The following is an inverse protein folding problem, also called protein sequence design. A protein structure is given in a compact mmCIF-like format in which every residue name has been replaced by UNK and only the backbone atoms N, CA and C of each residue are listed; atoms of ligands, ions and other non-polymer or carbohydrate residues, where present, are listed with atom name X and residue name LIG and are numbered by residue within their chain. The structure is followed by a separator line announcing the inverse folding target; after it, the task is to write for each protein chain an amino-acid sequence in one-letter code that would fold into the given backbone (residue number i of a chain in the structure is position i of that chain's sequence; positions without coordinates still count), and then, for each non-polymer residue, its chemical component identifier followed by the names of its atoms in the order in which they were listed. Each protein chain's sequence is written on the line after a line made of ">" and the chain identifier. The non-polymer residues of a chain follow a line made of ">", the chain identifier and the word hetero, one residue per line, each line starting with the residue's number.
data_IF_546412194943
#
_entry.id   IF_546412194943
#
_cell.length_a   1.000
_cell.length_b   1.000
_cell.length_c   1.000
_cell.angle_alpha   90.00
_cell.angle_beta   90.00
_cell.angle_gamma   90.00
#
_symmetry.space_group_name_H-M   'P 1'
#
loop_
_entity.id
_entity.type
_entity.pdbx_description
1 polymer ?
#
# COMPACT_ATOMS: atom_id res chain seq x y z
N UNK A 1 -26.47 17.24 26.28
CA UNK A 1 -24.95 16.66 25.33
C UNK A 1 -25.31 15.89 24.56
N UNK A 2 -25.31 16.10 23.41
CA UNK A 2 -25.41 15.82 21.53
C UNK A 2 -24.63 14.69 21.53
N UNK A 3 -25.38 13.18 21.75
CA UNK A 3 -24.46 11.79 21.19
C UNK A 3 -24.34 12.18 19.96
N UNK A 4 -22.60 11.94 19.39
CA UNK A 4 -22.01 11.61 18.35
C UNK A 4 -22.64 10.66 18.36
N UNK A 5 -22.88 10.47 16.74
CA UNK A 5 -23.38 9.55 15.98
C UNK A 5 -22.20 8.30 15.94
N UNK A 6 -22.12 7.00 16.14
CA UNK A 6 -21.48 5.64 16.36
C UNK A 6 -20.55 5.81 15.10
N UNK A 7 -20.91 6.42 13.74
CA UNK A 7 -19.65 6.55 13.22
C UNK A 7 -18.96 7.15 12.70
N UNK A 8 -18.81 8.77 13.86
CA UNK A 8 -17.97 9.52 14.12
C UNK A 8 -17.10 9.30 15.18
N UNK A 9 -17.50 7.94 15.97
CA UNK A 9 -16.64 8.01 17.31
C UNK A 9 -14.54 7.90 17.13
N UNK A 10 -14.11 7.71 18.02
CA UNK A 10 -12.74 7.84 18.20
C UNK A 10 -12.25 6.41 17.90
N UNK A 11 -11.24 5.90 17.46
CA UNK A 11 -10.60 4.46 17.79
C UNK A 11 -10.08 4.07 19.21
N UNK A 12 -10.21 2.83 19.61
CA UNK A 12 -9.10 2.36 20.68
C UNK A 12 -7.86 3.00 20.28
N UNK A 13 -6.98 2.40 21.28
CA UNK A 13 -5.55 3.18 21.17
C UNK A 13 -4.89 2.14 20.30
N UNK A 14 -4.70 1.07 20.32
CA UNK A 14 -4.55 -0.33 19.38
C UNK A 14 -4.61 0.18 17.46
N UNK A 15 -6.18 0.35 17.50
CA UNK A 15 -6.66 0.42 15.99
C UNK A 15 -6.27 1.61 16.12
N UNK A 16 -5.70 2.86 16.53
CA UNK A 16 -5.02 4.15 16.12
C UNK A 16 -3.96 3.88 15.78
N UNK A 17 -3.14 3.18 16.67
CA UNK A 17 -1.75 3.15 16.41
C UNK A 17 -1.34 2.00 15.34
N UNK A 18 -2.50 1.50 14.34
CA UNK A 18 -2.67 0.50 13.12
C UNK A 18 -2.41 1.74 11.91
N UNK A 19 -3.45 3.08 12.39
CA UNK A 19 -3.33 4.06 11.87
C UNK A 19 -1.82 4.94 11.52
N UNK A 20 -1.68 5.18 12.68
CA UNK A 20 -0.14 5.60 12.83
C UNK A 20 1.09 5.03 12.62
N UNK A 21 0.85 3.84 11.94
CA UNK A 21 2.09 2.95 11.43
C UNK A 21 1.62 2.88 9.58
N UNK A 22 0.85 3.55 9.45
CA UNK A 22 0.45 4.01 7.57
C UNK A 22 1.19 5.07 7.22
N UNK A 23 1.94 5.13 6.48
CA UNK A 23 2.68 6.52 5.53
C UNK A 23 1.90 6.36 4.26
N UNK A 24 1.63 7.85 4.35
CA UNK A 24 1.27 7.96 2.53
C UNK A 24 2.59 9.17 2.28
N UNK A 25 3.15 8.70 0.61
CA UNK A 25 4.40 9.21 -0.06
C UNK A 25 3.51 9.93 -0.79
N UNK A 26 3.66 11.24 -1.49
CA UNK A 26 3.36 11.86 -2.48
C UNK A 26 4.95 11.80 -3.36
N UNK A 27 5.04 11.13 -4.72
CA UNK A 27 6.37 11.59 -5.68
C UNK A 27 6.01 12.36 -6.07
N UNK A 28 6.85 13.32 -6.21
CA UNK A 28 6.74 14.46 -6.94
C UNK A 28 5.47 15.29 -7.50
N UNK A 29 4.62 15.54 -6.65
CA UNK A 29 3.44 15.97 -6.81
C UNK A 29 3.80 17.46 -7.16
N UNK A 30 2.63 18.11 -8.37
CA UNK A 30 3.24 18.80 -9.25
C UNK A 30 2.40 20.01 -8.88
N UNK A 31 1.41 20.08 -7.76
CA UNK A 31 0.56 21.10 -7.33
C UNK A 31 0.39 21.11 -6.20
N UNK A 32 0.87 22.35 -5.23
CA UNK A 32 0.57 22.30 -4.14
C UNK A 32 -0.57 22.17 -3.28
N UNK A 33 -1.50 22.39 -4.23
CA UNK A 33 -3.26 22.32 -3.51
C UNK A 33 -3.36 21.08 -3.43
N UNK A 34 -3.06 19.71 -3.99
CA UNK A 34 -3.09 18.37 -3.91
C UNK A 34 -2.67 17.98 -2.51
N UNK A 35 -1.46 18.52 -2.33
CA UNK A 35 -0.79 18.23 -0.89
C UNK A 35 -1.64 18.77 0.13
N UNK A 36 -2.20 20.11 0.01
CA UNK A 36 -3.17 20.01 1.30
C UNK A 36 -4.81 19.45 0.63
N UNK A 37 -4.90 19.42 -0.06
CA UNK A 37 -6.28 18.68 -0.22
C UNK A 37 -6.07 17.08 0.16
N UNK A 38 -4.81 16.45 0.50
CA UNK A 38 -4.59 14.89 1.06
C UNK A 38 -4.33 14.91 2.38
N UNK A 39 -3.69 16.48 2.92
CA UNK A 39 -3.43 16.69 4.33
C UNK A 39 -4.70 16.51 4.75
N UNK A 40 -6.13 17.16 4.09
CA UNK A 40 -7.39 17.12 4.93
C UNK A 40 -7.79 15.68 4.65
N UNK A 41 -7.97 15.21 3.64
CA UNK A 41 -8.24 13.60 3.45
C UNK A 41 -7.75 12.73 4.91
N UNK A 42 -5.86 12.59 4.90
CA UNK A 42 -5.66 11.97 6.07
C UNK A 42 -6.14 12.29 7.22
N UNK A 43 -6.05 13.51 7.54
CA UNK A 43 -6.78 14.66 8.76
C UNK A 43 -7.97 13.55 9.46
N UNK A 44 -9.21 13.66 8.33
CA UNK A 44 -10.80 13.41 8.39
C UNK A 44 -10.60 11.66 8.45
N UNK A 45 -9.84 11.23 8.07
CA UNK A 45 -9.26 9.30 8.01
C UNK A 45 -8.10 9.44 9.48
N UNK A 46 -7.82 10.04 10.62
CA UNK A 46 -7.33 9.89 11.44
C UNK A 46 -5.73 9.28 10.96
N UNK A 47 -4.99 9.66 9.75
CA UNK A 47 -3.72 8.79 9.47
C UNK A 47 -3.03 10.06 9.82
N UNK A 48 -1.67 10.44 10.48
CA UNK A 48 -0.94 11.21 11.05
C UNK A 48 0.07 11.28 9.95
N UNK A 49 0.72 10.28 9.01
CA UNK A 49 2.56 10.58 8.67
C UNK A 49 1.87 10.41 7.05
N UNK A 50 2.06 11.55 6.32
CA UNK A 50 2.42 12.53 4.86
C UNK A 50 3.83 12.57 4.97
N UNK A 51 4.46 12.10 3.52
CA UNK A 51 5.66 12.24 3.12
C UNK A 51 5.55 13.14 1.74
N UNK A 52 6.65 14.36 2.02
CA UNK A 52 6.45 14.12 0.33
C UNK A 52 7.67 14.71 -0.56
N UNK A 53 8.04 13.68 -1.31
CA UNK A 53 8.96 13.34 -1.69
C UNK A 53 9.57 14.15 -3.13
N UNK A 54 10.39 14.99 -3.08
CA UNK A 54 10.67 15.56 -4.26
C UNK A 54 9.69 16.60 -4.82
N UNK A 55 8.76 17.31 -4.17
CA UNK A 55 7.99 18.24 -4.64
C UNK A 55 7.91 19.26 -5.45
N UNK A 56 7.84 19.42 -6.50
CA UNK A 56 7.83 20.73 -7.40
C UNK A 56 8.06 22.18 -6.95
N UNK A 57 7.34 22.55 -5.39
CA UNK A 57 7.18 23.61 -4.99
C UNK A 57 7.91 23.30 -3.73
N UNK A 58 8.90 23.83 -3.46
CA UNK A 58 9.46 23.44 -1.82
C UNK A 58 9.02 23.96 -0.53
N UNK A 59 8.38 25.11 -1.26
CA UNK A 59 7.33 26.31 -0.27
C UNK A 59 6.10 25.69 -0.62
N UNK A 60 5.58 24.50 -0.60
CA UNK A 60 4.21 24.27 -0.66
C UNK A 60 3.75 24.08 0.59
N UNK A 61 3.96 24.45 1.79
CA UNK A 61 3.52 24.66 3.38
C UNK A 61 2.68 26.25 3.21
N UNK A 62 3.48 26.77 2.46
CA UNK A 62 3.02 28.09 2.38
C UNK A 62 2.36 28.39 1.24
N UNK A 63 1.95 27.69 0.61
CA UNK A 63 1.56 28.02 -0.67
C UNK A 63 -0.08 28.30 -0.55
N UNK A 64 -0.56 29.26 -0.94
CA UNK A 64 -2.13 29.73 -0.85
C UNK A 64 -2.99 28.87 -1.07
N UNK A 65 -2.95 27.84 -2.12
CA UNK A 65 -3.45 26.88 -2.49
C UNK A 65 -3.80 25.81 -1.52
N UNK A 66 -2.60 25.09 -1.88
CA UNK A 66 -2.35 24.28 -0.56
C UNK A 66 -3.13 24.83 1.06
N UNK A 67 -2.88 25.68 1.36
CA UNK A 67 -3.40 26.16 2.52
C UNK A 67 -5.06 26.27 2.66
N UNK A 68 -5.65 26.40 1.41
CA UNK A 68 -6.94 26.82 1.10
C UNK A 68 -7.77 25.59 1.27
N UNK A 69 -6.74 24.40 0.51
CA UNK A 69 -7.77 22.85 0.48
C UNK A 69 -7.13 22.11 1.35
N UNK A 70 -5.78 22.37 2.35
CA UNK A 70 -6.41 22.04 3.73
C UNK A 70 -7.34 22.55 5.03
N UNK A 71 -7.92 23.57 4.28
CA UNK A 71 -9.47 23.85 5.20
C UNK A 71 -8.94 23.23 6.63
N UNK A 72 -8.95 24.27 7.67
CA UNK A 72 -8.78 23.12 9.28
C UNK A 72 -8.04 22.08 9.64
N UNK A 73 -7.14 21.39 8.66
CA UNK A 73 -5.97 20.83 8.79
C UNK A 73 -4.46 21.41 9.02
N UNK A 74 -4.50 22.91 8.38
CA UNK A 74 -3.00 23.85 8.42
C UNK A 74 -1.95 23.80 9.45
N UNK A 75 -2.38 23.29 10.40
CA UNK A 75 -1.30 22.79 11.70
C UNK A 75 -0.60 21.40 11.39
N UNK A 76 -1.38 20.83 10.52
CA UNK A 76 -0.81 19.13 9.75
C UNK A 76 0.04 19.54 8.38
N UNK A 77 -0.54 20.53 7.97
CA UNK A 77 -0.10 21.15 6.68
C UNK A 77 1.59 21.44 6.60
N UNK A 78 1.79 22.57 7.84
CA UNK A 78 2.93 22.55 7.94
C UNK A 78 4.00 21.82 8.75
N UNK A 79 3.80 20.74 9.07
CA UNK A 79 4.07 19.46 9.64
C UNK A 79 4.25 18.26 8.49
N UNK A 80 4.27 18.60 7.65
CA UNK A 80 4.10 17.41 6.76
C UNK A 80 5.64 17.18 6.00
N UNK A 81 6.39 15.94 6.49
CA UNK A 81 7.49 15.78 6.13
C UNK A 81 8.14 16.08 4.14
N UNK A 82 9.01 16.39 4.41
CA UNK A 82 9.98 16.05 2.92
C UNK A 82 11.12 16.06 2.67
N UNK A 83 11.05 14.57 1.69
CA UNK A 83 12.40 14.02 1.87
C UNK A 83 12.95 14.10 0.30
N UNK A 84 14.35 13.88 -0.32
CA UNK A 84 14.82 14.37 -1.85
C UNK A 84 14.73 13.16 -2.48
N UNK A 85 14.06 11.68 -1.84
CA UNK A 85 14.03 10.71 -3.01
C UNK A 85 12.86 9.58 -2.35
N UNK A 86 12.45 8.85 -3.16
CA UNK A 86 11.76 7.76 -2.44
C UNK A 86 12.09 6.68 -1.11
N UNK A 87 13.92 6.31 -1.73
CA UNK A 87 14.27 5.68 -1.25
C UNK A 87 14.47 6.17 0.27
N UNK A 88 15.02 7.44 0.55
CA UNK A 88 14.92 8.06 1.63
C UNK A 88 13.71 8.49 2.81
N UNK A 89 12.41 8.25 1.82
CA UNK A 89 11.24 8.39 2.32
C UNK A 89 10.48 6.63 2.97
N UNK A 90 11.06 5.76 2.24
CA UNK A 90 10.61 4.37 2.67
C UNK A 90 11.78 3.37 3.29
N UNK A 91 12.90 4.36 3.79
CA UNK A 91 14.18 3.61 4.25
C UNK A 91 13.64 3.03 6.10
N UNK A 92 13.04 3.28 6.14
CA UNK A 92 11.93 2.65 7.65
C UNK A 92 11.21 1.94 7.73
N UNK A 93 10.69 2.02 6.92
CA UNK A 93 9.48 1.01 6.29
C UNK A 93 9.82 -0.56 6.09
N UNK A 94 8.69 -1.33 6.63
CA UNK A 94 8.99 -2.69 5.93
C UNK A 94 8.28 -3.31 5.18
N UNK A 95 7.23 -2.57 3.98
CA UNK A 95 6.39 -3.00 3.24
C UNK A 95 5.67 -1.44 2.43
N UNK A 96 5.79 -1.54 1.21
CA UNK A 96 5.65 -0.10 0.01
C UNK A 96 4.53 -1.11 -0.81
N UNK A 97 3.41 -0.38 -0.78
CA UNK A 97 2.15 -0.10 -1.63
C UNK A 97 2.34 0.74 -2.79
N UNK A 98 2.71 0.33 -3.98
CA UNK A 98 1.96 1.27 -5.02
C UNK A 98 0.53 1.54 -5.17
N UNK A 99 0.06 2.49 -5.36
CA UNK A 99 -1.33 3.07 -5.79
C UNK A 99 -1.11 3.97 -7.22
N UNK A 100 -1.50 2.71 -8.32
CA UNK A 100 -1.46 3.02 -9.31
C UNK A 100 -2.60 2.70 -10.40
N UNK A 101 -3.18 3.18 -11.26
CA UNK A 101 -4.03 2.99 -12.02
C UNK A 101 -3.15 1.94 -13.34
N UNK A 102 -2.13 1.67 -13.43
CA UNK A 102 -1.54 0.94 -14.37
C UNK A 102 -0.12 0.11 -13.63
N UNK A 103 -0.15 -1.20 -13.99
CA UNK A 103 1.23 -1.66 -13.86
C UNK A 103 2.47 -1.90 -14.26
N UNK A 104 3.32 -2.42 -14.13
CA UNK A 104 4.78 -2.32 -14.78
C UNK A 104 4.83 -4.15 -14.88
N UNK A 105 5.80 -4.16 -16.21
CA UNK A 105 6.18 -5.80 -16.71
C UNK A 105 6.46 -6.33 -15.32
N UNK A 106 7.16 -6.19 -14.40
CA UNK A 106 8.12 -6.57 -13.32
C UNK A 106 7.52 -6.23 -11.84
N UNK A 107 6.08 -5.65 -12.09
CA UNK A 107 5.48 -5.01 -10.77
C UNK A 107 4.81 -6.28 -10.06
N UNK A 108 4.50 -6.35 -8.62
CA UNK A 108 3.03 -6.97 -8.34
C UNK A 108 1.88 -7.26 -8.66
N UNK A 109 1.27 -8.41 -8.62
CA UNK A 109 -0.17 -8.02 -9.36
C UNK A 109 -1.04 -7.42 -8.22
N UNK A 110 -1.79 -6.71 -8.58
CA UNK A 110 -2.84 -5.71 -8.62
C UNK A 110 -3.78 -6.27 -7.51
N UNK A 111 -3.98 -5.40 -6.34
CA UNK A 111 -5.04 -5.98 -5.53
C UNK A 111 -6.48 -4.70 -4.98
N UNK A 112 -7.15 -4.30 -4.98
CA UNK A 112 -8.02 -3.60 -4.54
C UNK A 112 -8.03 -3.00 -3.41
N UNK A 113 -8.35 -1.87 -2.75
CA UNK A 113 -8.55 -1.04 -1.43
C UNK A 113 -8.59 -2.02 -0.60
N UNK A 114 -9.83 -2.49 -0.37
CA UNK A 114 -10.55 -3.41 0.55
C UNK A 114 -9.63 -4.70 0.86
N UNK A 115 -9.64 -5.33 0.53
CA UNK A 115 -8.62 -6.65 0.48
C UNK A 115 -7.32 -6.52 1.26
N UNK A 116 -6.35 -5.76 0.24
CA UNK A 116 -4.74 -5.20 0.18
C UNK A 116 -5.43 -4.36 1.89
N UNK A 117 -5.94 -3.39 2.08
CA UNK A 117 -6.07 -2.70 3.29
C UNK A 117 -6.22 -3.82 4.56
N UNK A 118 -6.95 -4.69 4.57
CA UNK A 118 -7.35 -5.53 5.36
C UNK A 118 -6.17 -6.60 5.49
N UNK A 119 -5.05 -6.83 4.76
CA UNK A 119 -4.02 -7.62 4.39
C UNK A 119 -2.89 -6.75 5.10
N UNK A 120 -2.74 -5.59 4.84
CA UNK A 120 -1.74 -4.57 5.24
C UNK A 120 -2.03 -4.70 7.12
N UNK A 121 -3.22 -4.30 7.61
CA UNK A 121 -3.61 -4.21 8.81
C UNK A 121 -3.43 -5.74 9.44
N UNK A 122 -3.56 -6.58 8.70
CA UNK A 122 -3.59 -7.96 9.30
C UNK A 122 -1.50 -8.22 9.42
N UNK A 123 -0.55 -7.69 8.99
CA UNK A 123 0.51 -8.03 9.03
C UNK A 123 0.90 -6.84 9.89
N UNK A 124 0.52 -5.35 10.49
CA UNK A 124 0.41 -4.82 11.58
C UNK A 124 0.04 -5.38 12.50
N UNK A 125 -1.01 -5.64 12.70
CA UNK A 125 -1.40 -6.35 13.88
C UNK A 125 -0.83 -7.53 14.45
N UNK A 126 0.02 -7.92 13.12
CA UNK A 126 0.71 -9.80 14.08
C UNK A 126 2.19 -9.32 14.55
N UNK A 127 2.67 -8.01 13.57
CA UNK A 127 4.14 -7.60 14.28
C UNK A 127 4.75 -8.21 13.30
N UNK A 128 4.45 -8.55 11.97
CA UNK A 128 4.98 -8.97 10.97
C UNK A 128 6.16 -7.53 10.20
N UNK A 129 5.18 -6.21 10.17
CA UNK A 129 5.65 -5.01 9.62
C UNK A 129 5.07 -4.22 11.13
N UNK A 130 6.42 -2.96 11.07
CA UNK A 130 6.06 -1.84 12.13
C UNK A 130 5.59 -0.95 10.89
N UNK A 131 5.82 -0.52 10.24
CA UNK A 131 5.54 0.58 9.00
C UNK A 131 5.32 0.39 7.61
N UNK A 132 4.40 0.90 7.28
CA UNK A 132 4.06 0.37 5.26
C UNK A 132 4.03 1.75 4.95
N UNK A 133 4.19 2.24 4.12
CA UNK A 133 3.95 3.25 2.80
C UNK A 133 3.03 2.89 1.88
N UNK A 134 2.00 3.96 1.45
CA UNK A 134 0.94 3.85 0.35
C UNK A 134 1.87 4.98 -0.69
N UNK A 135 2.10 4.79 -1.87
CA UNK A 135 3.32 5.60 -2.61
C UNK A 135 2.34 5.65 -3.57
N UNK A 136 2.10 6.95 -3.75
CA UNK A 136 1.65 7.92 -5.20
C UNK A 136 2.33 8.93 -6.34
N UNK A 137 1.75 8.58 -7.29
CA UNK A 137 3.09 9.14 -8.15
C UNK A 137 2.63 10.77 -8.32
N UNK A 138 3.16 11.19 -9.86
CA UNK A 138 2.60 12.48 -10.38
C UNK A 138 1.53 12.40 -10.50
N UNK A 139 0.67 13.96 -10.93
CA UNK A 139 -1.12 13.43 -11.21
C UNK A 139 -0.84 13.48 -12.72
N UNK A 140 0.25 13.57 -13.44
CA UNK A 140 0.24 13.17 -15.44
C UNK A 140 0.65 12.01 -15.25
N UNK A 141 1.64 11.56 -14.79
CA UNK A 141 2.17 10.05 -15.15
C UNK A 141 2.23 8.92 -14.42
N UNK A 142 1.66 9.09 -13.02
CA UNK A 142 1.76 8.32 -12.05
C UNK A 142 3.11 7.63 -11.75
N UNK A 143 3.21 6.55 -10.72
CA UNK A 143 4.01 5.69 -10.57
C UNK A 143 5.15 5.77 -11.67
N UNK A 144 6.57 5.79 -12.14
CA UNK A 144 7.42 5.41 -12.72
C UNK A 144 7.88 3.81 -12.43
N UNK A 145 8.54 3.39 -13.61
CA UNK A 145 8.78 1.65 -13.16
C UNK A 145 9.92 1.96 -12.08
N UNK A 146 10.49 2.49 -12.31
CA UNK A 146 11.60 2.75 -11.01
C UNK A 146 11.33 2.83 -9.23
N UNK A 147 9.84 3.66 -9.65
CA UNK A 147 9.04 3.56 -8.09
C UNK A 147 8.43 2.53 -7.79
N UNK A 148 7.32 2.09 -9.29
CA UNK A 148 7.07 0.81 -9.02
C UNK A 148 8.26 -0.38 -8.28
N UNK A 149 9.10 -0.23 -8.79
CA UNK A 149 10.07 -1.21 -8.41
C UNK A 149 10.41 -1.53 -7.11
N UNK A 150 10.42 -0.27 -6.43
CA UNK A 150 10.65 -0.34 -4.84
C UNK A 150 9.23 -0.78 -3.91
N UNK A 151 8.55 -0.46 -4.38
CA UNK A 151 7.07 -1.33 -3.76
C UNK A 151 6.76 -2.62 -3.90
N UNK A 152 6.56 -3.62 -2.65
CA UNK A 152 6.33 -4.86 -2.90
C UNK A 152 4.40 -5.17 -3.25
N UNK A 153 4.02 -4.67 -3.43
CA UNK A 153 2.35 -4.70 -3.24
C UNK A 153 1.83 -3.41 -4.16
N UNK A 154 0.86 -4.10 -4.97
CA UNK A 154 0.63 -2.88 -6.05
C UNK A 154 -1.06 -3.13 -5.75
N UNK A 155 -1.39 -1.53 -5.31
CA UNK A 155 -2.84 -1.48 -4.44
C UNK A 155 -3.84 -0.75 -6.30
N UNK A 156 -4.99 -0.42 -7.20
CA UNK A 156 -5.23 -0.44 -8.02
C UNK A 156 -6.31 0.22 -7.60
N UNK A 157 -7.28 1.02 -8.04
CA UNK A 157 -8.44 1.54 -7.45
C UNK A 157 -9.48 1.58 -8.89
N UNK A 158 -10.93 0.88 -9.12
CA UNK A 158 -11.39 0.45 -9.53
C UNK A 158 -12.01 1.57 -10.22
N UNK A 159 -11.75 2.05 -11.18
CA UNK A 159 -12.50 3.30 -12.27
C UNK A 159 -12.84 2.44 -13.69
N UNK A 160 -13.34 4.24 -14.58
CA UNK A 160 -14.24 3.46 -15.72
C UNK A 160 -13.13 3.11 -16.70
N UNK A 161 -13.06 2.42 -17.39
CA UNK A 161 -12.30 1.39 -18.37
C UNK A 161 -11.32 3.12 -19.34
N UNK A 162 -12.37 3.77 -20.01
CA UNK A 162 -12.27 5.24 -20.50
C UNK A 162 -11.66 6.15 -20.04
N UNK A 163 -11.61 6.43 -18.61
CA UNK A 163 -11.29 6.93 -17.65
C UNK A 163 -10.74 6.74 -16.32
N UNK A 164 -9.37 6.32 -16.21
CA UNK A 164 -9.24 5.33 -14.84
C UNK A 164 -8.45 6.71 -14.32
N UNK A 165 -8.18 7.82 -14.56
CA UNK A 165 -7.23 8.37 -14.04
C UNK A 165 -7.99 9.36 -12.94
N UNK A 166 -7.87 9.26 -11.04
CA UNK A 166 -7.90 9.71 -10.63
C UNK A 166 -7.31 11.13 -10.32
N UNK A 167 -7.64 11.93 -9.61
CA UNK A 167 -6.81 13.24 -9.00
C UNK A 167 -6.06 12.48 -7.59
N UNK A 168 -5.26 12.97 -7.80
CA UNK A 168 -4.11 12.47 -6.42
C UNK A 168 -4.92 12.21 -4.99
N UNK A 169 -5.35 13.77 -4.69
CA UNK A 169 -6.20 13.73 -3.56
C UNK A 169 -7.34 12.65 -3.63
N UNK A 170 -7.81 12.78 -4.51
CA UNK A 170 -9.12 12.14 -4.70
C UNK A 170 -8.50 9.96 -4.27
N UNK A 171 -7.81 9.69 -4.76
CA UNK A 171 -7.10 8.46 -4.43
C UNK A 171 -6.07 8.57 -3.19
N UNK A 172 -5.70 9.17 -2.71
CA UNK A 172 -5.66 9.27 -1.54
C UNK A 172 -6.50 9.14 -0.38
N UNK A 173 -7.73 10.10 -0.79
CA UNK A 173 -9.08 9.51 0.03
C UNK A 173 -9.61 8.12 0.10
N UNK A 174 -9.43 7.71 -1.08
CA UNK A 174 -10.23 5.88 -1.09
C UNK A 174 -9.35 5.24 -0.40
N UNK A 175 -7.95 5.29 -0.14
CA UNK A 175 -6.87 4.37 0.71
C UNK A 175 -7.23 4.45 1.55
N UNK A 176 -7.16 6.36 2.37
CA UNK A 176 -7.53 6.38 3.81
C UNK A 176 -8.49 5.75 3.97
N UNK A 177 -9.36 6.07 3.05
CA UNK A 177 -11.11 5.45 3.98
C UNK A 177 -11.21 4.29 3.71
N UNK A 178 -10.57 3.34 3.08
CA UNK A 178 -10.47 1.69 3.01
C UNK A 178 -9.07 1.33 4.23
N UNK A 179 -8.83 1.94 4.62
CA UNK A 179 -8.08 1.71 6.27
C UNK A 179 -8.81 1.84 7.06
N UNK A 180 -9.46 2.95 7.15
CA UNK A 180 -10.29 3.12 7.99
C UNK A 180 -11.06 2.20 8.84
N UNK A 181 -12.33 2.15 7.53
CA UNK A 181 -12.93 1.03 7.48
C UNK A 181 -12.19 -0.41 7.69
N UNK A 182 -11.50 -0.88 7.64
CA UNK A 182 -11.00 -2.07 7.65
C UNK A 182 -10.22 -2.00 9.14
N UNK A 183 -10.07 -1.04 9.44
CA UNK A 183 -9.68 -0.97 10.90
C UNK A 183 -11.18 -0.79 12.29
N UNK A 184 -11.91 -0.23 11.48
CA UNK A 184 -13.69 -0.22 12.24
C UNK A 184 -13.85 -2.09 12.21
N UNK A 185 -13.85 -2.48 10.94
CA UNK A 185 -14.35 -3.65 10.73
C UNK A 185 -13.80 -4.87 11.51
N UNK A 186 -12.25 -4.65 11.78
CA UNK A 186 -11.30 -4.99 12.74
C UNK A 186 -11.82 -5.14 14.29
N UNK A 187 -11.90 -4.01 14.62
CA UNK A 187 -12.65 -3.26 15.33
C UNK A 187 -13.67 -4.19 16.45
N UNK A 188 -14.79 -4.23 15.48
CA UNK A 188 -15.96 -4.75 15.47
C UNK A 188 -16.06 -6.27 15.95
N UNK A 189 -14.79 -6.75 14.87
CA UNK A 189 -15.19 -8.41 15.05
C UNK A 189 -14.28 -8.78 16.43
N UNK A 190 -13.08 -8.20 16.96
CA UNK A 190 -12.80 -8.00 18.03
C UNK A 190 -13.61 -8.02 19.13
N UNK A 191 -14.51 -7.22 19.05
CA UNK A 191 -15.47 -6.73 20.09
C UNK A 191 -16.40 -7.92 20.34
N UNK A 192 -16.64 -8.80 19.38
CA UNK A 192 -18.06 -10.02 18.91
C UNK A 192 -17.17 -11.18 19.43
N UNK A 193 -15.71 -11.13 19.43
CA UNK A 193 -14.93 -12.50 20.04
C UNK A 193 -15.20 -11.98 21.30
N UNK A 194 -14.83 -10.99 22.08
CA UNK A 194 -14.73 -10.90 23.54
C UNK A 194 -16.09 -11.01 23.97
N UNK A 195 -16.95 -10.80 23.63
CA UNK A 195 -18.23 -11.42 24.08
C UNK A 195 -19.04 -10.00 24.90
N UNK A 196 -17.95 -8.94 24.72
CA UNK A 196 -18.32 -7.25 25.57
C UNK A 196 -19.32 -7.09 24.75
N UNK A 197 -20.22 -7.63 24.13
CA UNK A 197 -21.50 -6.54 23.00
C UNK A 197 -22.93 -6.78 23.23
N UNK A 198 -23.55 -6.18 23.88
CA UNK A 198 -24.79 -5.77 23.80
C UNK A 198 -24.94 -4.77 22.99
N UNK A 199 -25.34 -5.24 21.71
CA UNK A 199 -25.80 -4.49 20.34
C UNK A 199 -27.24 -3.78 21.12
N UNK A 200 -27.66 -2.95 20.93
CA UNK A 200 -29.39 -2.54 21.00
C UNK A 200 -29.50 -3.15 19.33
N UNK A 201 -30.60 -3.87 19.64
CA UNK A 201 -31.13 -4.51 18.43
C UNK A 201 -31.54 -3.41 17.01
N UNK A 202 -30.84 -3.34 15.91
CA UNK A 202 -30.70 -2.91 14.55
C UNK A 202 -31.98 -4.37 14.14
N UNK A 203 -32.86 -3.47 13.92
CA UNK A 203 -34.17 -4.59 13.22
C UNK A 203 -33.75 -4.51 11.94
N UNK A 204 -33.16 -5.72 11.57
CA UNK A 204 -33.32 -6.26 10.32
C UNK A 204 -34.46 -6.36 9.96
N UNK A 205 -34.81 -5.26 8.75
CA UNK A 205 -36.31 -5.30 8.03
C UNK A 205 -35.61 -6.43 7.38
N UNK A 206 -36.75 -7.00 7.40
CA UNK A 206 -36.99 -8.59 6.36
C UNK A 206 -36.79 -7.66 4.66
N UNK A 207 -35.77 -8.61 4.25
CA UNK A 207 -36.20 -8.45 2.56
C UNK A 207 -37.91 -8.53 2.32
N UNK A 208 -38.00 -7.22 1.11
CA UNK A 208 -39.38 -7.54 0.53
C UNK A 208 -39.36 -8.70 -0.45
N UNK A 209 -40.37 -9.89 -0.19
CA UNK A 209 -40.65 -10.80 -0.75
C UNK A 209 -41.29 -10.48 -2.37
N UNK A 210 -40.99 -9.74 -2.96
CA UNK A 210 -41.26 -9.46 -4.23
C UNK A 210 -40.36 -9.17 -5.50
N UNK A 211 -40.28 -10.17 -6.22
CA UNK A 211 -39.93 -10.04 -7.27
C UNK A 211 -38.73 -11.88 -7.77
N UNK A 212 -40.24 -13.37 -7.60
CA UNK A 212 -39.76 -14.19 -8.27
C UNK A 212 -40.87 -14.17 -9.40
N UNK A 213 -41.13 -13.77 -10.22
CA UNK A 213 -41.76 -14.15 -11.32
C UNK A 213 -41.69 -13.50 -12.70
N UNK A 214 -41.07 -14.29 -13.23
CA UNK A 214 -40.74 -14.52 -15.08
C UNK A 214 -39.47 -14.66 -15.17
N UNK A 215 -38.62 -15.44 -15.52
CA UNK A 215 -38.19 -15.52 -16.89
C UNK A 215 -37.53 -17.29 -16.85
N UNK A 216 -38.59 -17.85 -17.72
CA UNK A 216 -38.51 -19.78 -18.02
C UNK A 216 -38.35 -19.33 -19.92
N UNK A 217 -37.29 -19.80 -20.16
CA UNK A 217 -37.25 -20.17 -21.48
C UNK A 217 -36.09 -19.73 -22.31
N UNK A 218 -34.50 -20.25 -22.62
CA UNK A 218 -34.57 -20.26 -23.76
C UNK A 218 -33.72 -21.70 -23.49
N UNK A 219 -33.98 -22.53 -23.91
CA UNK A 219 -33.55 -24.09 -25.21
C UNK A 219 -32.20 -23.66 -25.86
N UNK A 220 -30.57 -24.33 -25.77
CA UNK A 220 -30.16 -24.79 -26.73
C UNK A 220 -28.96 -24.98 -25.95
N UNK A 221 -27.69 -25.83 -26.78
CA UNK A 221 -27.50 -26.89 -26.52
C UNK A 221 -25.88 -27.62 -25.62
N UNK A 222 -26.06 -28.71 -25.13
CA UNK A 222 -25.10 -29.12 -24.72
C UNK A 222 -23.78 -29.45 -25.53
N UNK A 223 -23.10 -28.45 -24.77
CA UNK A 223 -21.24 -28.51 -25.50
C UNK A 223 -20.38 -28.93 -24.57
N UNK A 224 -19.83 -30.45 -24.62
CA UNK A 224 -18.62 -30.85 -23.11
C UNK A 224 -17.53 -30.07 -23.75
N UNK A 225 -17.03 -29.01 -22.48
CA UNK A 225 -16.06 -28.69 -22.56
C UNK A 225 -15.02 -28.84 -20.77
N UNK A 226 -14.22 -29.58 -20.44
CA UNK A 226 -13.40 -29.53 -19.62
C UNK A 226 -13.23 -28.71 -18.69
N UNK A 227 -13.45 -28.96 -17.67
CA UNK A 227 -13.21 -27.46 -16.64
C UNK A 227 -12.05 -27.17 -16.47
N UNK A 228 -11.35 -25.80 -17.07
CA UNK A 228 -10.35 -25.20 -16.42
C UNK A 228 -9.89 -25.70 -15.43
N UNK A 229 -8.58 -26.02 -14.73
CA UNK A 229 -8.54 -26.01 -12.98
C UNK A 229 -8.48 -23.92 -13.00
N UNK A 230 -9.04 -23.86 -11.96
CA UNK A 230 -9.27 -22.80 -11.30
C UNK A 230 -8.48 -23.01 -10.35
N UNK A 231 -7.21 -22.09 -10.18
CA UNK A 231 -5.88 -22.02 -9.46
C UNK A 231 -6.73 -21.73 -7.88
N UNK A 232 -7.00 -22.60 -6.99
CA UNK A 232 -7.43 -22.52 -5.52
C UNK A 232 -6.15 -21.97 -5.17
N UNK A 233 -6.00 -20.15 -4.86
CA UNK A 233 -5.36 -19.61 -4.37
C UNK A 233 -5.15 -20.18 -2.75
N UNK A 234 -4.46 -21.31 -2.53
CA UNK A 234 -4.16 -22.30 -1.55
C UNK A 234 -3.37 -21.01 -0.57
N UNK A 235 -3.46 -20.50 -0.03
CA UNK A 235 -2.92 -19.82 1.42
C UNK A 235 -1.86 -20.77 2.00
N UNK A 236 -1.20 -20.94 1.31
CA UNK A 236 0.07 -21.15 1.96
C UNK A 236 0.24 -20.17 3.65
N UNK A 237 -0.17 -20.45 4.50
CA UNK A 237 0.61 -19.92 5.38
C UNK A 237 2.25 -20.03 5.91
N UNK A 238 2.44 -19.09 5.58
CA UNK A 238 3.71 -18.83 5.27
C UNK A 238 4.41 -19.26 6.47
N UNK A 239 5.63 -20.28 6.86
CA UNK A 239 5.68 -21.01 8.06
C UNK A 239 6.94 -19.91 8.73
N UNK A 240 6.90 -19.10 7.99
CA UNK A 240 8.09 -17.48 8.83
C UNK A 240 6.75 -16.92 10.24
N UNK A 241 5.88 -17.15 10.54
CA UNK A 241 5.07 -16.90 12.06
C UNK A 241 5.84 -16.31 12.69
N UNK A 242 6.56 -15.25 12.56
CA UNK A 242 7.04 -14.61 13.61
C UNK A 242 9.02 -13.37 13.78
N UNK A 243 8.76 -14.24 12.39
CA UNK A 243 10.40 -13.25 11.60
C UNK A 243 9.43 -11.81 11.39
N UNK A 244 10.89 -10.72 11.35
CA UNK A 244 10.30 -9.28 11.44
C UNK A 244 10.80 -8.81 9.89
N UNK A 245 10.02 -8.56 9.26
CA UNK A 245 10.61 -7.97 7.97
C UNK A 245 12.07 -7.28 7.85
N UNK A 246 12.53 -6.82 7.05
CA UNK A 246 13.94 -6.28 6.71
C UNK A 246 13.09 -4.70 6.50
N UNK A 247 13.43 -3.47 6.94
CA UNK A 247 13.11 -2.57 6.69
C UNK A 247 13.80 -2.14 5.06
N UNK A 248 13.45 -1.26 4.11
CA UNK A 248 13.35 -1.20 2.75
C UNK A 248 14.50 -0.85 2.35
N UNK A 249 15.05 0.14 3.67
CA UNK A 249 16.50 0.43 3.48
C UNK A 249 18.09 -0.20 3.54
N UNK A 250 17.61 -1.61 4.35
CA UNK A 250 18.14 -2.73 4.59
C UNK A 250 18.31 -3.54 3.40
N UNK A 251 17.10 -3.70 2.60
CA UNK A 251 16.86 -4.21 1.42
C UNK A 251 17.23 -3.68 0.52
N UNK A 252 17.33 -2.12 -0.22
CA UNK A 252 18.19 -1.29 -1.08
C UNK A 252 19.70 -1.34 -0.68
N UNK A 253 20.17 -1.53 0.15
CA UNK A 253 21.25 -1.45 0.46
C UNK A 253 22.22 -3.33 0.23
N UNK A 254 21.21 -4.45 0.42
CA UNK A 254 21.18 -5.56 -0.23
C UNK A 254 21.31 -5.35 -1.53
N UNK A 255 20.27 -4.89 -2.35
CA UNK A 255 20.65 -4.73 -4.04
C UNK A 255 21.55 -3.88 -4.90
N UNK A 256 22.29 -2.91 -3.73
CA UNK A 256 23.25 -1.86 -4.37
C UNK A 256 24.51 -2.88 -4.14
N UNK A 257 24.63 -4.11 -3.42
CA UNK A 257 25.93 -4.56 -3.04
C UNK A 257 25.79 -5.77 -4.00
N UNK A 258 24.96 -6.55 -4.12
CA UNK A 258 24.32 -7.43 -5.24
C UNK A 258 24.93 -7.04 -6.22
N UNK A 259 24.38 -5.75 -6.86
CA UNK A 259 25.10 -5.45 -8.19
C UNK A 259 26.46 -4.70 -7.89
N UNK A 260 27.29 -4.26 -7.26
CA UNK A 260 28.43 -4.20 -7.33
C UNK A 260 28.99 -5.56 -7.17
N UNK A 261 28.96 -6.62 -6.61
CA UNK A 261 29.35 -7.91 -6.58
C UNK A 261 29.59 -8.69 -7.92
N UNK A 262 27.80 -8.47 -8.52
CA UNK A 262 27.79 -9.17 -9.93
C UNK A 262 28.03 -8.15 -10.81
N UNK A 263 28.44 -7.39 -11.05
CA UNK A 263 29.38 -6.30 -11.86
C UNK A 263 31.15 -6.80 -11.51
N UNK A 264 31.52 -6.99 -10.20
CA UNK A 264 32.82 -7.11 -10.03
C UNK A 264 33.14 -8.89 -10.68
N UNK A 265 32.10 -9.50 -10.80
CA UNK A 265 32.25 -11.01 -11.08
C UNK A 265 32.17 -11.42 -12.79
N UNK A 266 31.48 -10.08 -13.22
CA UNK A 266 31.03 -10.29 -14.65
C UNK A 266 29.97 -10.79 -15.26
N UNK A 267 28.91 -11.06 -14.11
CA UNK A 267 28.05 -11.31 -14.36
C UNK A 267 27.31 -10.51 -14.94
N UNK A 268 26.97 -9.42 -14.61
CA UNK A 268 26.59 -8.08 -14.85
C UNK A 268 27.27 -6.65 -15.79
N UNK A 269 26.90 -6.56 -16.61
CA UNK A 269 27.84 -5.43 -17.44
C UNK A 269 26.99 -4.29 -17.16
N UNK A 270 27.56 -3.18 -16.34
CA UNK A 270 27.13 -1.69 -16.15
C UNK A 270 26.62 -1.04 -16.98
N UNK A 271 27.48 -1.37 -18.73
CA UNK A 271 27.01 -0.34 -19.52
C UNK A 271 25.82 -1.00 -20.25
N UNK A 272 25.43 -2.46 -20.20
CA UNK A 272 24.27 -2.87 -20.64
C UNK A 272 24.04 -3.64 -19.78
N UNK A 273 23.04 -3.57 -18.40
CA UNK A 273 22.41 -4.02 -17.05
C UNK A 273 21.37 -5.12 -17.45
N UNK A 274 21.05 -4.94 -18.33
CA UNK A 274 19.60 -6.02 -19.14
C UNK A 274 18.73 -5.91 -18.43
N UNK A 275 18.23 -7.26 -17.86
CA UNK A 275 16.77 -6.98 -17.28
C UNK A 275 16.98 -8.14 -15.52
N UNK A 276 18.46 -7.91 -15.06
CA UNK A 276 19.11 -8.73 -14.44
C UNK A 276 18.51 -8.44 -12.56
N UNK A 277 18.78 -7.32 -12.07
CA UNK A 277 18.32 -6.59 -10.59
C UNK A 277 16.84 -6.37 -11.22
N UNK A 278 16.34 -5.97 -12.42
CA UNK A 278 14.94 -5.51 -12.05
C UNK A 278 14.22 -7.05 -11.90
N UNK A 279 14.73 -8.55 -12.12
CA UNK A 279 13.83 -9.72 -11.74
C UNK A 279 14.43 -10.11 -10.74
N UNK A 280 15.53 -9.40 -9.90
CA UNK A 280 15.96 -9.80 -8.64
C UNK A 280 15.09 -9.40 -7.86
N UNK A 281 15.29 -7.90 -7.67
CA UNK A 281 13.93 -6.95 -7.83
C UNK A 281 12.66 -7.76 -7.11
N UNK A 282 11.97 -7.96 -8.44
CA UNK A 282 10.69 -8.67 -8.48
C UNK A 282 10.70 -10.48 -7.51
N UNK A 283 11.66 -11.32 -7.71
CA UNK A 283 12.08 -12.25 -7.03
C UNK A 283 11.82 -12.33 -5.72
N UNK A 284 12.43 -11.02 -4.87
CA UNK A 284 12.47 -10.93 -3.43
C UNK A 284 11.32 -10.24 -3.32
N UNK A 285 10.94 -9.51 -3.70
CA UNK A 285 9.80 -8.60 -3.59
C UNK A 285 8.67 -9.06 -3.37
N UNK A 286 8.66 -10.28 -4.17
CA UNK A 286 7.36 -11.27 -3.78
C UNK A 286 7.58 -12.37 -2.05
N UNK A 287 8.76 -12.20 -2.20
CA UNK A 287 9.17 -13.00 -0.49
C UNK A 287 9.25 -12.13 0.82
N UNK A 288 9.57 -10.94 0.41
CA UNK A 288 9.20 -9.46 1.65
C UNK A 288 10.49 -10.16 2.54
N UNK A 289 11.78 -9.80 2.52
CA UNK A 289 12.90 -10.38 3.35
C UNK A 289 12.79 -10.09 4.52
N UNK A 290 13.17 -10.90 5.34
CA UNK A 290 13.61 -10.94 6.87
C UNK A 290 14.85 -10.58 7.03
N UNK A 291 14.94 -9.81 8.33
CA UNK A 291 16.50 -9.11 8.29
C UNK A 291 17.19 -10.18 8.52
N UNK A 292 17.44 -11.12 8.88
CA UNK A 292 18.27 -12.55 8.92
C UNK A 292 18.72 -12.76 7.12
N UNK A 293 17.36 -13.02 6.06
CA UNK A 293 17.98 -13.30 5.09
C UNK A 293 18.63 -12.10 4.15
N UNK A 294 18.24 -10.79 4.23
CA UNK A 294 19.06 -10.01 4.11
C UNK A 294 20.91 -9.72 4.48
N UNK A 295 20.94 -10.72 6.34
CA UNK A 295 22.32 -11.02 5.96
C UNK A 295 23.28 -11.87 5.81
N UNK A 296 21.60 -12.99 5.29
CA UNK A 296 22.28 -14.01 4.81
C UNK A 296 22.84 -13.79 3.14
N UNK A 297 22.18 -12.73 2.46
CA UNK A 297 22.54 -12.77 1.37
C UNK A 297 23.67 -11.92 1.19
N UNK A 298 23.84 -10.64 2.38
CA UNK A 298 24.92 -9.65 2.10
C UNK A 298 26.23 -10.49 2.13
N UNK A 299 26.37 -11.65 3.00
CA UNK A 299 26.95 -12.83 3.21
C UNK A 299 27.64 -13.13 2.14
N UNK A 300 26.73 -13.70 0.87
CA UNK A 300 27.24 -14.16 -0.11
C UNK A 300 27.84 -13.04 -1.09
N UNK A 301 27.56 -11.71 -1.14
CA UNK A 301 28.30 -10.66 -1.71
C UNK A 301 29.62 -10.49 -1.08
N UNK A 302 29.29 -10.30 0.40
CA UNK A 302 30.97 -10.47 0.88
C UNK A 302 32.09 -11.54 0.41
N UNK A 303 31.43 -12.51 0.27
CA UNK A 303 32.79 -13.69 -0.25
C UNK A 303 32.55 -13.37 -1.80
N UNK A 304 31.68 -12.73 -2.77
CA UNK A 304 32.26 -13.15 -4.17
C UNK A 304 33.01 -11.72 -3.87
N UNK A 305 32.88 -10.51 -3.41
CA UNK A 305 33.90 -9.26 -3.21
C UNK A 305 34.81 -9.94 -2.87
N UNK A 306 35.44 -11.07 -2.02
CA UNK A 306 36.78 -11.52 -2.02
C UNK A 306 37.54 -12.18 -3.04
N UNK A 307 36.68 -12.93 -3.42
CA UNK A 307 37.29 -13.91 -4.76
C UNK A 307 37.45 -12.86 -5.54
N UNK A 308 36.99 -11.89 -6.23
CA UNK A 308 37.21 -10.93 -7.45
C UNK A 308 38.03 -9.73 -7.48
N UNK A 309 38.73 -10.05 -6.13
CA UNK A 309 40.12 -8.83 -5.50
C UNK A 309 41.02 -9.91 -5.93
#
# INVERSE_FOLDING_TARGET
>A
MTGRSETHRKLDAFSQHLLDACRFVLVSPSLSANIGSAVRALTTMGIPDLMVVAPRDAAFREDAGALALAAGAEARLAQVGSRPSLDAALADCQLAVAVSAEGREFGPSPAFPGPLCAEVLGMLSAGQVQRVAFVFGTERTGLGTAEMARCQRWLTIPADADYSSLNLAQAVQIVAFSLRQAVLEREAGRVRASGDFTLGEVHSGEPSRALEGQLTGVHGPEGEGRPAAGGRHDGRRDSRTGERLADLGAVEGLYRHAESSLAALGTLDPARPRRLMARLRHLFGRTSLTAAEVDLLRGICRDIDRRTK
#
